data_IF_538210365254
#
_entry.id   IF_538210365254
#
_cell.length_a   1.000
_cell.length_b   1.000
_cell.length_c   1.000
_cell.angle_alpha   90.00
_cell.angle_beta   90.00
_cell.angle_gamma   90.00
#
_symmetry.space_group_name_H-M   'P 1'
#
loop_
_entity.id
_entity.type
_entity.pdbx_description
1 polymer ?
#
# COMPACT_ATOMS: atom_id res chain seq x y z
N UNK A 1 -12.58 -15.38 30.18
CA UNK A 1 -11.08 -14.90 29.23
C UNK A 1 -10.44 -15.79 29.00
N UNK A 2 -10.08 -16.95 29.19
CA UNK A 2 -9.36 -17.77 27.84
C UNK A 2 -9.79 -18.07 27.10
N UNK A 3 -11.05 -18.62 26.79
CA UNK A 3 -11.92 -18.64 25.36
C UNK A 3 -11.60 -17.52 24.82
N UNK A 4 -12.33 -16.31 25.07
CA UNK A 4 -11.88 -15.33 24.26
C UNK A 4 -10.63 -14.53 23.36
N UNK A 5 -9.84 -15.03 24.59
CA UNK A 5 -7.92 -14.97 24.42
C UNK A 5 -8.30 -15.72 22.70
N UNK A 6 -8.55 -17.16 22.64
CA UNK A 6 -7.99 -18.10 21.73
C UNK A 6 -9.40 -17.46 20.70
N UNK A 7 -10.78 -17.06 20.61
CA UNK A 7 -11.43 -16.94 19.50
C UNK A 7 -11.05 -15.57 19.38
N UNK A 8 -10.63 -14.84 19.93
CA UNK A 8 -10.17 -13.59 19.25
C UNK A 8 -8.80 -13.65 18.19
N UNK A 9 -7.75 -14.38 18.91
CA UNK A 9 -6.62 -14.87 17.78
C UNK A 9 -7.19 -15.78 16.34
N UNK A 10 -8.20 -16.66 16.62
CA UNK A 10 -8.68 -17.35 15.54
C UNK A 10 -9.88 -16.11 14.77
N UNK A 11 -10.09 -14.96 15.02
CA UNK A 11 -10.32 -14.15 14.56
C UNK A 11 -9.52 -13.08 13.64
N UNK A 12 -8.62 -12.82 14.15
CA UNK A 12 -7.13 -12.54 13.62
C UNK A 12 -6.75 -13.14 12.50
N UNK A 13 -6.51 -14.56 12.93
CA UNK A 13 -6.18 -15.65 11.94
C UNK A 13 -6.98 -15.82 10.52
N UNK A 14 -8.20 -15.43 10.94
CA UNK A 14 -9.29 -15.23 9.43
C UNK A 14 -9.16 -14.09 9.21
N UNK A 15 -8.93 -13.11 9.48
CA UNK A 15 -8.85 -11.42 9.06
C UNK A 15 -7.85 -11.06 8.36
N UNK A 16 -6.31 -12.55 8.15
CA UNK A 16 -5.83 -12.51 7.68
C UNK A 16 -5.67 -12.84 6.27
N UNK A 17 -6.21 -14.23 6.15
CA UNK A 17 -6.45 -14.85 5.49
C UNK A 17 -7.63 -13.70 4.48
N UNK A 18 -8.48 -13.31 4.80
CA UNK A 18 -9.28 -12.42 4.12
C UNK A 18 -8.52 -11.02 3.42
N UNK A 19 -7.83 -10.85 4.20
CA UNK A 19 -6.51 -9.79 4.02
C UNK A 19 -5.87 -9.97 2.72
N UNK A 20 -5.12 -11.24 2.79
CA UNK A 20 -4.56 -11.99 1.68
C UNK A 20 -5.33 -11.91 -0.04
N UNK A 21 -6.45 -12.57 0.23
CA UNK A 21 -7.49 -12.34 -0.89
C UNK A 21 -7.78 -10.89 -1.48
N UNK A 22 -8.17 -10.09 -0.48
CA UNK A 22 -8.31 -8.67 -0.74
C UNK A 22 -6.90 -7.61 -1.51
N UNK A 23 -5.80 -8.03 -1.40
CA UNK A 23 -4.49 -7.79 -1.53
C UNK A 23 -4.19 -8.76 -2.89
N UNK A 24 -4.74 -9.71 -3.28
CA UNK A 24 -4.16 -10.60 -4.37
C UNK A 24 -5.56 -9.76 -5.36
N UNK A 25 -6.41 -9.68 -5.14
CA UNK A 25 -8.14 -8.57 -5.98
C UNK A 25 -7.51 -7.44 -6.70
N UNK A 26 -7.07 -6.70 -5.40
CA UNK A 26 -6.59 -4.94 -5.77
C UNK A 26 -4.93 -5.63 -6.88
N UNK A 27 -4.44 -6.34 -6.62
CA UNK A 27 -3.04 -6.91 -7.50
C UNK A 27 -4.06 -6.57 -9.01
N UNK A 28 -5.29 -7.94 -9.49
CA UNK A 28 -5.63 -7.96 -10.35
C UNK A 28 -6.45 -6.90 -10.64
N UNK A 29 -7.11 -6.05 -10.11
CA UNK A 29 -7.66 -4.87 -10.80
C UNK A 29 -6.70 -3.95 -10.74
N UNK A 30 -5.72 -3.84 -10.13
CA UNK A 30 -4.45 -2.79 -11.29
C UNK A 30 -3.86 -3.44 -12.27
N UNK A 31 -3.90 -4.82 -12.14
CA UNK A 31 -3.40 -5.26 -13.78
C UNK A 31 -3.80 -4.77 -14.84
N UNK A 32 -5.87 -5.24 -14.49
CA UNK A 32 -6.48 -5.20 -15.59
C UNK A 32 -6.87 -3.51 -15.94
N UNK A 33 -6.01 -2.51 -15.05
CA UNK A 33 -6.54 -1.19 -15.14
C UNK A 33 -8.47 -0.55 -14.76
N UNK A 34 -8.52 -1.29 -13.96
CA UNK A 34 -10.04 -1.19 -13.75
C UNK A 34 -9.84 -0.14 -12.16
N UNK A 35 -9.33 1.22 -12.28
CA UNK A 35 -9.57 2.12 -11.01
C UNK A 35 -10.51 2.16 -10.59
N UNK A 36 -11.83 2.00 -10.77
CA UNK A 36 -12.72 2.03 -10.12
C UNK A 36 -13.04 0.78 -9.32
N UNK A 37 -12.83 -0.38 -9.40
CA UNK A 37 -12.92 -1.47 -8.94
C UNK A 37 -11.79 -1.56 -7.50
N UNK A 38 -10.54 -0.87 -7.97
CA UNK A 38 -9.74 -0.52 -7.32
C UNK A 38 -9.85 0.10 -5.85
N UNK A 39 -10.60 1.43 -6.34
CA UNK A 39 -11.18 1.62 -5.19
C UNK A 39 -12.22 1.40 -4.66
N UNK A 40 -12.90 0.45 -4.37
CA UNK A 40 -13.79 0.00 -3.80
C UNK A 40 -13.24 -1.27 -3.24
N UNK A 41 -12.09 -2.67 -3.17
CA UNK A 41 -11.39 -3.09 -2.92
C UNK A 41 -10.30 -2.18 -2.10
N UNK A 42 -9.66 -1.13 -2.04
CA UNK A 42 -9.13 -0.43 -1.39
C UNK A 42 -9.90 -0.13 -0.04
N UNK A 43 -11.20 0.31 -0.16
CA UNK A 43 -11.75 0.74 1.17
C UNK A 43 -11.94 -0.48 2.16
N UNK A 44 -12.25 -1.37 1.39
CA UNK A 44 -12.80 -3.03 2.07
C UNK A 44 -11.03 -3.44 2.97
N UNK A 45 -10.10 -3.16 2.41
CA UNK A 45 -8.46 -3.43 2.87
C UNK A 45 -8.46 -2.53 3.86
N UNK A 46 -8.71 -0.85 4.27
CA UNK A 46 -8.58 -0.33 5.04
C UNK A 46 -9.58 -0.75 6.07
N UNK A 47 -10.53 -0.58 5.92
CA UNK A 47 -11.64 -1.06 7.01
C UNK A 47 -10.90 -2.97 7.66
N UNK A 48 -10.90 -3.54 6.78
CA UNK A 48 -10.21 -5.00 7.09
C UNK A 48 -9.02 -4.33 8.17
N UNK A 49 -7.67 -3.43 7.84
CA UNK A 49 -6.56 -2.96 8.74
C UNK A 49 -7.35 -2.29 10.05
N UNK A 50 -8.23 -2.02 9.89
CA UNK A 50 -8.44 -1.04 11.35
C UNK A 50 -9.13 -2.47 12.04
N UNK A 51 -10.13 -3.01 11.65
CA UNK A 51 -11.11 -4.00 12.39
C UNK A 51 -9.67 -4.82 13.63
N UNK A 52 -8.57 -5.18 12.27
CA UNK A 52 -7.44 -5.86 12.92
C UNK A 52 -6.90 -5.45 13.92
N UNK A 53 -6.55 -4.20 13.69
CA UNK A 53 -5.74 -3.24 14.89
C UNK A 53 -7.02 -2.86 16.01
N UNK A 54 -8.30 -2.84 15.97
CA UNK A 54 -8.97 -3.35 17.19
C UNK A 54 -9.12 -4.66 17.89
N UNK A 55 -8.63 -5.41 16.96
CA UNK A 55 -9.23 -7.03 17.71
C UNK A 55 -7.25 -7.21 18.70
N UNK A 56 -6.55 -6.84 18.08
CA UNK A 56 -5.03 -6.41 18.49
C UNK A 56 -4.97 -6.03 19.82
N UNK A 57 -5.44 -4.55 19.85
CA UNK A 57 -5.48 -4.25 20.72
C UNK A 57 -6.77 -4.27 22.10
N UNK A 58 -7.89 -4.93 21.60
CA UNK A 58 -8.49 -6.38 22.75
C UNK A 58 -7.97 -7.00 23.02
N UNK A 59 -7.22 -7.78 22.42
CA UNK A 59 -6.33 -9.19 22.74
C UNK A 59 -5.26 -8.64 23.92
N UNK A 60 -4.59 -7.58 23.96
CA UNK A 60 -3.90 -7.06 24.64
C UNK A 60 -4.17 -6.64 25.92
N UNK A 61 -5.58 -5.96 25.85
CA UNK A 61 -6.23 -6.20 27.21
C UNK A 61 -6.40 -7.23 28.38
N UNK A 62 -7.03 -7.86 26.74
CA UNK A 62 -7.51 -9.45 27.56
C UNK A 62 -6.74 -10.05 28.17
N UNK A 63 -4.86 -10.00 27.57
CA UNK A 63 -4.04 -10.60 28.07
C UNK A 63 -3.47 -10.26 29.39
N UNK A 64 -3.45 -8.65 29.48
CA UNK A 64 -3.19 -7.73 30.59
C UNK A 64 -4.42 -7.64 31.65
N UNK A 65 -5.50 -8.44 31.74
CA UNK A 65 -6.69 -8.79 32.43
C UNK A 65 -6.14 -10.09 32.76
N UNK A 66 -5.57 -10.92 32.48
CA UNK A 66 -5.34 -12.59 33.15
C UNK A 66 -4.25 -12.49 33.80
N UNK A 67 -3.27 -11.59 32.71
CA UNK A 67 -1.42 -11.58 33.55
C UNK A 67 -0.95 -10.17 33.89
N UNK A 68 -1.35 -9.22 35.41
CA UNK A 68 -0.76 -8.10 35.02
C UNK A 68 0.16 -7.72 34.75
N UNK A 69 0.23 -6.72 34.19
CA UNK A 69 1.85 -6.57 34.06
C UNK A 69 2.34 -7.06 32.62
N UNK A 70 1.82 -8.03 31.80
CA UNK A 70 2.11 -8.61 30.17
C UNK A 70 2.00 -7.72 29.52
N UNK A 71 3.62 -7.79 28.97
CA UNK A 71 3.92 -6.97 27.51
C UNK A 71 3.28 -7.54 26.65
N UNK A 72 2.84 -8.64 26.07
CA UNK A 72 2.36 -9.58 25.10
C UNK A 72 2.01 -11.13 25.23
N UNK A 73 1.54 -11.47 23.97
CA UNK A 73 1.13 -13.07 24.15
C UNK A 73 1.99 -13.90 24.44
N UNK A 74 3.56 -14.13 24.65
CA UNK A 74 4.61 -14.73 24.80
C UNK A 74 4.42 -15.26 26.17
N UNK A 75 4.65 -14.41 27.27
CA UNK A 75 3.91 -14.13 28.86
C UNK A 75 2.97 -14.91 28.96
N UNK A 76 1.90 -14.61 28.00
CA UNK A 76 0.59 -15.84 28.25
C UNK A 76 1.41 -17.07 28.13
N UNK A 77 1.83 -17.55 26.79
CA UNK A 77 1.69 -18.79 26.37
C UNK A 77 2.80 -19.32 27.49
N UNK A 78 4.09 -18.89 28.34
CA UNK A 78 4.31 -19.51 29.33
C UNK A 78 3.79 -19.49 30.57
N UNK A 79 2.97 -19.04 30.66
CA UNK A 79 1.58 -19.22 32.13
C UNK A 79 0.60 -20.53 31.69
N UNK A 80 0.98 -21.05 30.41
CA UNK A 80 0.17 -22.22 30.17
C UNK A 80 0.54 -23.40 30.36
N UNK A 81 0.37 -24.49 30.33
CA UNK A 81 0.91 -25.84 30.10
C UNK A 81 1.72 -26.09 28.79
N UNK A 82 2.15 -27.21 29.28
CA UNK A 82 2.98 -27.56 27.91
C UNK A 82 2.89 -27.93 26.33
N UNK A 83 1.35 -28.59 26.54
CA UNK A 83 0.70 -29.38 25.67
C UNK A 83 -0.27 -27.67 24.87
N UNK A 84 -0.91 -26.53 25.93
CA UNK A 84 -1.17 -25.79 25.57
C UNK A 84 -0.50 -24.81 24.62
N UNK A 85 0.54 -24.56 25.68
CA UNK A 85 2.12 -23.53 25.11
C UNK A 85 2.08 -23.80 23.33
N UNK A 86 2.67 -25.37 23.43
CA UNK A 86 2.74 -25.68 21.99
C UNK A 86 1.44 -25.78 20.38
N UNK A 87 0.59 -25.36 21.34
CA UNK A 87 -0.27 -24.97 20.58
C UNK A 87 -0.51 -23.67 19.77
N UNK A 88 -0.37 -23.29 21.27
CA UNK A 88 -0.86 -21.60 21.06
C UNK A 88 0.98 -20.56 20.41
N UNK A 89 1.66 -21.86 20.07
CA UNK A 89 2.80 -21.24 19.25
C UNK A 89 2.94 -21.65 17.82
N UNK A 90 2.23 -22.82 17.64
CA UNK A 90 1.62 -23.26 16.37
C UNK A 90 0.61 -22.36 15.25
N UNK A 91 0.14 -21.28 16.42
CA UNK A 91 -0.78 -20.51 16.30
C UNK A 91 -0.86 -19.25 15.39
N UNK A 92 0.41 -18.48 16.49
CA UNK A 92 0.80 -17.52 16.30
C UNK A 92 1.87 -17.60 14.89
N UNK A 93 2.70 -18.99 14.57
CA UNK A 93 3.90 -19.09 13.47
C UNK A 93 2.85 -18.72 12.59
N UNK A 94 1.57 -19.45 12.59
CA UNK A 94 1.05 -19.38 11.29
C UNK A 94 0.33 -18.09 10.92
N UNK A 95 -0.02 -16.98 12.24
CA UNK A 95 -0.58 -15.70 11.60
C UNK A 95 0.55 -14.86 11.57
N UNK A 96 1.82 -15.31 11.86
CA UNK A 96 3.42 -14.60 11.49
C UNK A 96 3.39 -14.75 9.68
N UNK A 97 3.79 -16.22 9.46
CA UNK A 97 3.22 -16.31 8.22
C UNK A 97 2.40 -15.93 7.38
N UNK A 98 1.73 -15.84 7.72
CA UNK A 98 0.39 -14.95 6.73
C UNK A 98 0.81 -13.38 6.73
N UNK A 99 1.32 -13.21 7.74
CA UNK A 99 1.00 -11.69 8.30
C UNK A 99 2.05 -11.37 6.92
N UNK A 100 3.26 -11.88 6.97
CA UNK A 100 4.54 -11.71 6.28
C UNK A 100 4.22 -12.25 4.67
N UNK A 101 3.18 -12.92 4.61
CA UNK A 101 2.68 -12.79 2.83
C UNK A 101 1.55 -11.86 2.90
N UNK A 102 0.92 -11.12 3.20
CA UNK A 102 -0.24 -9.84 3.27
C UNK A 102 1.15 -9.21 3.07
N UNK A 103 2.37 -8.77 3.78
CA UNK A 103 3.26 -7.56 3.58
C UNK A 103 4.33 -7.84 2.47
N UNK A 104 4.74 -9.02 1.86
CA UNK A 104 5.02 -9.34 0.59
C UNK A 104 4.06 -8.87 -0.53
N UNK A 105 2.79 -9.30 -0.58
CA UNK A 105 1.79 -8.53 -1.64
C UNK A 105 1.44 -7.44 -1.34
N UNK A 106 1.12 -6.75 -0.68
CA UNK A 106 1.10 -5.39 -0.47
C UNK A 106 2.02 -4.43 -1.05
N UNK A 107 3.37 -4.88 -0.70
CA UNK A 107 4.33 -4.74 -1.12
C UNK A 107 4.49 -4.27 -3.04
N UNK A 108 3.96 -5.68 -3.48
CA UNK A 108 3.82 -5.89 -4.50
C UNK A 108 2.62 -4.69 -5.61
N UNK A 109 1.67 -4.30 -4.87
CA UNK A 109 0.64 -3.55 -5.14
C UNK A 109 0.71 -2.00 -5.11
N UNK A 110 2.19 -1.47 -4.15
CA UNK A 110 2.57 -0.25 -4.43
C UNK A 110 3.68 0.11 -4.94
N UNK A 111 4.32 -1.23 -5.62
CA UNK A 111 4.95 -0.84 -6.94
C UNK A 111 4.66 -0.82 -7.84
N UNK A 112 3.50 -1.54 -8.07
CA UNK A 112 2.36 -1.58 -9.32
C UNK A 112 2.01 -0.14 -9.78
N UNK A 113 1.04 0.04 -8.71
CA UNK A 113 0.29 1.46 -8.66
C UNK A 113 1.32 2.32 -8.66
N UNK A 114 2.69 2.65 -8.23
CA UNK A 114 3.68 3.64 -8.17
C UNK A 114 3.99 3.75 -9.71
N UNK A 115 4.12 2.39 -10.14
CA UNK A 115 4.70 1.98 -12.01
C UNK A 115 3.45 2.63 -12.45
N UNK A 116 2.43 2.55 -12.48
CA UNK A 116 1.54 2.81 -13.33
C UNK A 116 0.94 4.10 -13.10
N UNK A 117 1.00 4.72 -12.02
CA UNK A 117 1.40 6.65 -11.80
C UNK A 117 2.10 7.21 -12.80
N UNK A 118 3.41 6.49 -12.61
CA UNK A 118 4.61 7.48 -13.32
C UNK A 118 4.14 7.06 -14.82
N UNK A 119 3.81 5.96 -15.41
CA UNK A 119 3.35 5.39 -16.90
C UNK A 119 2.85 6.78 -17.45
N UNK A 120 1.49 7.03 -16.49
CA UNK A 120 0.13 7.58 -16.98
C UNK A 120 0.69 9.56 -17.03
N UNK A 121 1.81 9.49 -15.92
CA UNK A 121 2.51 10.98 -15.80
C UNK A 121 3.53 11.50 -17.31
N UNK A 122 4.09 10.13 -17.48
CA UNK A 122 4.90 10.10 -18.86
C UNK A 122 4.43 10.63 -20.46
N UNK A 123 3.30 9.62 -20.11
CA UNK A 123 1.96 9.78 -21.14
C UNK A 123 1.79 11.46 -21.64
N UNK A 124 1.35 11.54 -20.46
CA UNK A 124 0.50 13.28 -20.28
C UNK A 124 1.48 14.46 -20.75
N UNK A 125 2.77 13.92 -20.38
CA UNK A 125 3.77 15.22 -20.47
C UNK A 125 4.08 14.67 -21.95
N UNK A 126 4.16 13.62 -22.61
CA UNK A 126 4.37 13.43 -24.20
C UNK A 126 3.37 13.93 -24.99
N UNK A 127 1.83 13.61 -24.44
CA UNK A 127 0.71 14.23 -25.59
C UNK A 127 0.89 15.90 -25.12
N UNK A 128 1.27 16.49 -23.98
CA UNK A 128 1.27 18.06 -23.51
C UNK A 128 2.64 18.53 -25.11
N UNK A 129 4.03 17.65 -25.02
CA UNK A 129 4.79 18.30 -25.84
C UNK A 129 4.74 18.34 -27.49
N UNK A 130 3.12 17.29 -28.23
CA UNK A 130 2.60 17.02 -28.73
C UNK A 130 2.11 18.07 -29.29
N UNK A 131 1.34 18.67 -28.50
CA UNK A 131 0.02 19.57 -28.27
C UNK A 131 0.68 20.85 -28.55
N UNK A 132 1.55 21.04 -27.68
CA UNK A 132 2.29 22.44 -27.76
C UNK A 132 2.99 22.77 -29.05
N UNK A 133 2.69 23.84 -29.67
CA UNK A 133 3.33 23.77 -31.07
C UNK A 133 4.59 24.48 -30.65
N UNK A 134 5.30 23.42 -31.82
CA UNK A 134 6.74 22.92 -31.70
C UNK A 134 7.94 23.95 -32.02
N UNK A 135 7.41 25.27 -33.05
CA UNK A 135 7.44 26.70 -33.08
C UNK A 135 6.69 27.71 -32.99
N UNK A 136 6.84 28.70 -32.29
CA UNK A 136 7.05 29.99 -32.05
C UNK A 136 7.03 30.55 -33.28
N UNK A 137 7.19 30.41 -34.61
CA UNK A 137 6.91 30.54 -36.06
C UNK A 137 5.81 30.84 -36.45
N UNK A 138 5.38 31.87 -35.66
CA UNK A 138 3.48 31.83 -36.25
C UNK A 138 3.78 33.26 -36.69
N UNK A 139 3.75 33.02 -38.36
CA UNK A 139 3.55 34.63 -39.37
C UNK A 139 2.62 35.21 -38.53
N UNK A 140 3.12 36.59 -38.85
CA UNK A 140 2.43 37.77 -38.02
C UNK A 140 0.88 37.72 -39.11
N UNK A 141 0.37 38.89 -38.12
CA UNK A 141 -0.56 39.30 -38.66
C UNK A 141 -0.78 39.92 -40.70
N UNK A 142 0.60 40.22 -40.57
CA UNK A 142 0.99 40.83 -41.91
C UNK A 142 1.64 40.34 -42.53
N UNK A 143 1.72 38.04 -42.47
CA UNK A 143 2.52 37.23 -43.23
C UNK A 143 4.06 37.50 -43.03
N UNK A 144 4.48 38.14 -42.54
CA UNK A 144 6.06 38.40 -42.35
C UNK A 144 6.54 36.95 -41.56
N UNK A 145 7.50 36.14 -41.56
CA UNK A 145 7.98 35.29 -41.18
C UNK A 145 8.88 36.00 -39.64
N UNK A 146 8.52 35.42 -38.49
CA UNK A 146 9.15 35.93 -37.51
C UNK A 146 10.59 34.77 -37.04
N UNK A 147 11.27 34.90 -37.81
CA UNK A 147 13.11 34.22 -37.18
C UNK A 147 12.66 34.66 -35.66
N UNK A 148 13.16 34.34 -34.78
CA UNK A 148 13.36 34.27 -33.32
C UNK A 148 14.79 34.23 -33.24
N UNK A 149 15.28 35.14 -33.54
CA UNK A 149 16.92 35.21 -33.19
C UNK A 149 17.10 34.93 -31.34
N UNK A 150 17.58 33.73 -30.88
CA UNK A 150 17.97 33.69 -29.57
C UNK A 150 19.22 34.58 -28.81
N UNK A 151 18.65 35.79 -28.71
CA UNK A 151 19.57 36.54 -28.10
C UNK A 151 19.80 36.41 -26.50
N UNK A 152 20.93 35.16 -26.28
CA UNK A 152 21.52 35.50 -25.39
C UNK A 152 22.96 34.91 -25.67
N UNK A 153 23.55 36.13 -26.07
CA UNK A 153 24.78 36.32 -26.64
C UNK A 153 25.56 36.84 -25.34
N UNK A 154 25.91 35.98 -24.27
CA UNK A 154 26.88 36.85 -23.22
C UNK A 154 28.48 37.23 -23.50
N UNK A 155 28.62 38.29 -23.40
CA UNK A 155 30.24 38.47 -24.15
C UNK A 155 30.36 38.66 -25.56
N UNK A 156 30.67 39.50 -26.37
CA UNK A 156 31.35 39.91 -27.44
C UNK A 156 31.96 41.15 -26.72
N UNK A 157 32.93 40.85 -26.02
CA UNK A 157 33.93 42.21 -25.97
C UNK A 157 34.90 42.44 -27.19
N UNK A 158 35.19 43.58 -27.11
CA UNK A 158 36.51 43.68 -28.19
C UNK A 158 37.86 43.46 -27.92
N UNK A 159 38.35 42.79 -28.57
CA UNK A 159 39.84 43.45 -29.59
C UNK A 159 40.09 43.33 -30.78
#
# INVERSE_FOLDING_TARGET
MLNQIHNNIRRQERALDVLAKLLEEEFSCLTGRDPQAVTGVELSLQELLRQIAEERLALKKLVQAVIPGARGLAEFADAQDAATRTAFEQILRRIDQKEQHCAVQAEKNAQLAFALAEQSRDMLDFMHKQVQPRDRETYGRSGRFASHHPQAAILQGRL
#
